data_IF_765798676084
#
_entry.id   IF_765798676084
#
_cell.length_a   1.000
_cell.length_b   1.000
_cell.length_c   1.000
_cell.angle_alpha   90.00
_cell.angle_beta   90.00
_cell.angle_gamma   90.00
#
_symmetry.space_group_name_H-M   'P 1'
#
loop_
_entity.id
_entity.type
_entity.pdbx_description
1 polymer ?
#
# COMPACT_ATOMS: atom_id res chain seq x y z
N UNK A 1 -15.63 -7.84 -8.43
CA UNK A 1 -14.64 -7.09 -8.86
C UNK A 1 -13.57 -6.77 -8.26
N UNK A 2 -12.59 -6.52 -8.60
CA UNK A 2 -11.15 -5.99 -7.99
C UNK A 2 -11.19 -5.06 -7.23
N UNK A 3 -10.66 -4.66 -5.57
CA UNK A 3 -10.06 -3.48 -4.88
C UNK A 3 -8.18 -3.81 -4.93
N UNK A 4 -7.97 -2.74 -5.30
CA UNK A 4 -6.34 -3.17 -4.58
C UNK A 4 -6.29 -1.31 -4.00
N UNK A 5 -5.78 -2.33 -2.43
CA UNK A 5 -5.92 -1.09 -1.41
C UNK A 5 -4.10 -0.70 -1.61
N UNK A 6 -3.64 0.40 -1.27
CA UNK A 6 -2.75 0.98 -1.10
C UNK A 6 -2.69 1.79 -0.11
N UNK A 7 -1.90 1.22 0.73
CA UNK A 7 -1.66 1.18 2.58
C UNK A 7 -0.03 1.53 2.49
N UNK A 8 -0.16 1.81 3.91
CA UNK A 8 1.44 2.37 3.96
C UNK A 8 1.82 1.03 4.81
N UNK A 9 1.15 0.14 5.71
CA UNK A 9 1.47 -0.84 6.78
C UNK A 9 1.10 -2.13 6.49
N UNK A 10 1.85 -3.42 7.08
CA UNK A 10 0.47 -4.81 6.49
C UNK A 10 -0.39 -4.40 7.09
N UNK A 11 -1.67 -5.31 6.69
CA UNK A 11 -2.45 -5.88 7.29
C UNK A 11 -2.69 -5.93 8.66
N UNK A 12 -3.42 -5.81 9.43
CA UNK A 12 -3.67 -6.01 11.22
C UNK A 12 -2.47 -5.54 11.91
N UNK A 13 -1.65 -4.58 11.74
CA UNK A 13 -0.80 -4.16 12.02
C UNK A 13 -0.86 -2.28 12.99
N UNK A 14 -1.30 -1.90 12.07
CA UNK A 14 -1.90 -0.36 12.61
C UNK A 14 -2.90 -0.29 12.97
N UNK A 15 -3.31 0.14 13.83
CA UNK A 15 -4.97 0.30 14.61
C UNK A 15 -5.60 1.30 13.69
N UNK A 16 -4.70 2.45 13.01
CA UNK A 16 -5.27 3.38 11.78
C UNK A 16 -5.60 2.27 11.04
N UNK A 17 -5.53 1.65 10.47
CA UNK A 17 -5.77 0.65 9.17
C UNK A 17 -7.04 -0.47 9.55
N UNK A 18 -6.50 -1.24 10.89
CA UNK A 18 -7.84 -1.67 10.93
C UNK A 18 -9.18 -1.10 11.21
N UNK A 19 -9.11 0.14 11.86
CA UNK A 19 -10.49 1.00 12.47
C UNK A 19 -10.85 1.76 11.81
N UNK A 20 -10.41 1.76 10.39
CA UNK A 20 -10.31 2.29 9.20
C UNK A 20 -10.85 2.25 7.71
N UNK A 21 -10.43 0.86 7.73
CA UNK A 21 -11.12 0.28 6.52
C UNK A 21 -10.90 -1.44 6.56
N UNK A 22 -9.85 -1.69 7.11
CA UNK A 22 -9.55 -3.30 7.15
C UNK A 22 -11.20 -4.06 7.69
N UNK A 23 -11.56 -3.59 9.17
CA UNK A 23 -13.60 -4.04 9.14
C UNK A 23 -14.03 -4.38 8.12
N UNK A 24 -13.78 -3.91 7.41
CA UNK A 24 -15.31 -3.68 6.26
C UNK A 24 -14.61 -4.67 5.13
N UNK A 25 -13.34 -5.44 5.26
CA UNK A 25 -12.95 -6.75 3.95
C UNK A 25 -13.28 -7.86 3.89
N UNK A 26 -14.26 -8.14 4.80
CA UNK A 26 -14.65 -9.20 5.05
C UNK A 26 -16.58 -9.09 4.80
N UNK A 27 -16.86 -7.98 4.58
CA UNK A 27 -18.15 -7.65 4.35
C UNK A 27 -17.86 -7.13 2.45
N UNK A 28 -17.26 -6.89 1.71
CA UNK A 28 -16.77 -6.85 0.91
C UNK A 28 -16.49 -7.82 -0.29
N UNK A 29 -15.85 -9.08 0.73
CA UNK A 29 -15.79 -10.11 -0.13
C UNK A 29 -17.35 -11.16 0.12
N UNK A 30 -17.70 -10.87 0.81
CA UNK A 30 -19.26 -11.16 0.73
C UNK A 30 -19.95 -10.90 -0.02
N UNK A 31 -19.77 -9.54 -0.52
CA UNK A 31 -20.53 -8.86 -1.79
C UNK A 31 -20.06 -9.45 -2.60
N UNK A 32 -18.87 -9.95 -2.98
CA UNK A 32 -18.18 -10.75 -4.50
C UNK A 32 -17.33 -9.61 -5.01
N UNK A 33 -16.31 -8.46 -3.74
CA UNK A 33 -15.49 -7.78 -3.75
C UNK A 33 -13.86 -8.92 -3.67
N UNK A 34 -13.30 -8.93 -4.49
CA UNK A 34 -11.75 -9.33 -4.32
C UNK A 34 -11.01 -8.02 -3.94
N UNK A 35 -10.53 -8.06 -2.45
CA UNK A 35 -9.66 -7.15 -2.29
C UNK A 35 -8.54 -7.53 -1.74
N UNK A 36 -7.48 -6.67 -2.50
CA UNK A 36 -5.80 -7.11 -2.48
C UNK A 36 -5.78 -5.96 -1.25
N UNK A 37 -4.76 -5.69 -0.72
CA UNK A 37 -3.70 -4.89 -0.02
C UNK A 37 -2.15 -5.21 -1.03
N UNK A 38 -1.67 -3.69 -0.77
CA UNK A 38 -0.65 -3.53 -1.37
C UNK A 38 0.48 -2.39 0.18
N UNK A 39 0.77 -3.40 1.23
CA UNK A 39 1.41 -2.46 1.80
C UNK A 39 2.61 -1.50 1.01
N UNK A 40 3.12 -0.18 1.74
CA UNK A 40 4.21 0.47 1.08
C UNK A 40 5.14 -0.53 2.46
N UNK A 41 5.39 -0.29 3.58
CA UNK A 41 6.38 -1.21 3.94
C UNK A 41 5.69 -3.12 4.03
N UNK A 42 6.27 -3.91 3.35
CA UNK A 42 5.67 -5.05 3.84
C UNK A 42 6.26 -5.74 5.34
N UNK A 43 5.56 -6.80 5.15
CA UNK A 43 5.68 -7.49 6.53
C UNK A 43 7.74 -6.94 7.35
N UNK A 44 8.09 -7.75 6.51
CA UNK A 44 9.83 -7.45 6.53
C UNK A 44 10.34 -5.73 6.97
N UNK A 45 9.96 -5.03 5.56
CA UNK A 45 10.27 -3.79 5.85
C UNK A 45 9.69 -2.96 6.80
N UNK A 46 8.47 -3.09 7.16
CA UNK A 46 8.09 -3.08 8.66
C UNK A 46 8.67 -3.14 9.89
N UNK A 47 9.57 -4.28 10.08
CA UNK A 47 9.92 -4.45 11.12
C UNK A 47 11.19 -4.15 11.37
N UNK A 48 12.24 -3.69 10.00
CA UNK A 48 13.38 -2.95 9.78
C UNK A 48 13.21 -1.89 9.72
N UNK A 49 11.59 -1.70 9.65
CA UNK A 49 11.56 0.25 9.54
C UNK A 49 11.96 0.65 11.26
N UNK A 50 10.98 -0.22 11.92
CA UNK A 50 10.88 -0.10 13.41
C UNK A 50 11.95 -0.60 14.35
N UNK A 51 12.62 -1.49 13.57
CA UNK A 51 13.61 -1.77 14.92
C UNK A 51 14.65 -0.73 15.42
N UNK A 52 15.22 -0.47 16.50
CA UNK A 52 16.33 0.69 16.75
C UNK A 52 17.71 0.93 15.96
N UNK A 53 17.99 1.76 15.68
CA UNK A 53 19.03 2.20 15.21
C UNK A 53 19.27 1.50 13.40
N UNK A 54 19.91 1.61 13.14
CA UNK A 54 20.02 0.44 11.65
C UNK A 54 19.63 1.60 10.58
N UNK A 55 20.26 2.72 9.95
CA UNK A 55 20.07 3.41 8.83
C UNK A 55 20.16 2.68 7.81
N UNK A 56 20.73 1.79 7.23
CA UNK A 56 21.19 0.82 6.12
C UNK A 56 19.30 0.46 5.77
N UNK A 57 19.00 -0.58 7.24
CA UNK A 57 17.93 -1.04 7.17
C UNK A 57 16.92 -0.39 6.35
N UNK A 58 16.32 0.84 7.49
CA UNK A 58 15.27 1.63 7.23
C UNK A 58 15.35 2.04 6.16
N UNK A 59 16.36 2.97 5.12
CA UNK A 59 16.83 3.12 3.80
C UNK A 59 16.48 1.91 2.90
N UNK A 60 17.02 0.95 2.93
CA UNK A 60 16.51 -0.62 2.35
C UNK A 60 14.63 -0.58 2.16
N UNK A 61 14.04 -0.20 3.25
CA UNK A 61 12.78 -0.65 3.31
C UNK A 61 11.90 0.32 2.94
N UNK A 62 12.36 1.63 2.85
CA UNK A 62 11.52 2.59 1.78
C UNK A 62 12.22 2.72 0.33
N UNK A 63 13.39 2.25 0.01
CA UNK A 63 13.47 2.02 -1.45
C UNK A 63 12.80 0.72 -1.88
N UNK A 64 12.54 -0.64 -1.17
CA UNK A 64 11.85 -1.83 -1.80
C UNK A 64 10.28 -1.11 -1.49
N UNK A 65 9.80 -0.21 -0.81
CA UNK A 65 8.49 0.39 -0.68
C UNK A 65 8.31 1.09 -2.22
N UNK A 66 9.16 2.08 -2.47
CA UNK A 66 9.06 2.75 -3.77
C UNK A 66 9.04 1.70 -4.49
N UNK A 67 10.03 0.85 -4.95
CA UNK A 67 10.00 0.10 -6.07
C UNK A 67 9.20 -0.97 -6.51
N UNK A 68 7.78 -1.24 -5.17
CA UNK A 68 6.94 -2.00 -5.11
C UNK A 68 5.93 -0.86 -5.98
N UNK A 69 5.86 0.57 -5.19
CA UNK A 69 4.98 1.27 -5.67
C UNK A 69 4.81 1.26 -7.48
N UNK A 70 5.80 1.71 -8.22
CA UNK A 70 6.49 1.40 -9.33
C UNK A 70 5.86 0.11 -10.49
N UNK A 71 6.30 -0.79 -9.63
CA UNK A 71 5.58 -2.46 -9.79
C UNK A 71 4.30 -2.10 -9.88
N UNK A 72 3.71 -1.90 -8.93
CA UNK A 72 1.77 -2.05 -9.24
C UNK A 72 1.21 -0.97 -10.51
N UNK A 73 2.01 -0.54 -10.53
CA UNK A 73 1.48 0.23 -12.03
C UNK A 73 1.36 -0.72 -13.40
N UNK A 74 2.55 -1.45 -13.40
CA UNK A 74 2.46 -2.04 -14.55
C UNK A 74 1.53 -3.66 -14.45
N UNK A 75 0.45 -3.10 -13.31
CA UNK A 75 -0.63 -4.13 -12.99
C UNK A 75 -1.88 -3.71 -12.78
N UNK A 76 -1.74 -2.35 -12.19
CA UNK A 76 -3.21 -1.65 -11.38
C UNK A 76 -4.21 -1.85 -12.26
N UNK A 77 -4.13 -1.72 -13.47
CA UNK A 77 -5.28 -1.50 -14.54
C UNK A 77 -6.36 -2.61 -14.87
N UNK A 78 -5.75 -3.68 -13.92
CA UNK A 78 -6.62 -5.07 -13.66
C UNK A 78 -7.72 -4.66 -12.33
N UNK A 79 -7.67 -3.46 -11.75
CA UNK A 79 -8.41 -3.50 -10.51
C UNK A 79 -9.45 -2.71 -10.78
N UNK A 80 -10.71 -2.71 -10.41
CA UNK A 80 -11.64 -1.69 -10.63
C UNK A 80 -11.36 -0.25 -9.79
N UNK A 81 -11.31 -0.71 -8.63
CA UNK A 81 -11.22 0.43 -7.60
C UNK A 81 -9.69 0.44 -7.26
N UNK A 82 -8.68 1.22 -6.89
CA UNK A 82 -8.01 1.77 -6.16
C UNK A 82 -8.17 2.95 -5.13
N UNK A 83 -8.09 2.17 -3.98
CA UNK A 83 -8.33 2.52 -2.40
C UNK A 83 -6.87 3.39 -1.84
N UNK A 84 -6.73 4.34 -1.35
CA UNK A 84 -5.14 4.83 -0.96
C UNK A 84 -5.44 5.39 0.14
N UNK A 85 -5.10 4.64 1.11
CA UNK A 85 -5.13 5.09 2.66
C UNK A 85 -3.87 5.77 3.25
N UNK A 86 -4.32 7.43 3.78
CA UNK A 86 -3.32 8.34 4.47
C UNK A 86 -2.34 8.60 2.60
N UNK A 87 -1.91 8.12 2.03
CA UNK A 87 -0.81 8.39 0.89
C UNK A 87 -0.13 7.03 0.70
N UNK A 88 -0.12 7.36 -0.86
CA UNK A 88 0.82 6.06 -1.41
C UNK A 88 2.03 6.03 -1.32
N UNK A 89 3.18 7.20 -0.73
CA UNK A 89 4.22 7.14 -0.73
C UNK A 89 4.98 8.16 0.38
N UNK A 90 5.46 7.38 2.00
CA UNK A 90 5.76 8.60 2.98
C UNK A 90 6.58 9.21 2.81
N UNK A 91 7.37 9.23 1.41
CA UNK A 91 8.76 9.96 1.22
C UNK A 91 8.67 10.20 -0.81
N UNK A 92 9.39 11.28 -0.76
CA UNK A 92 9.80 11.72 -1.93
C UNK A 92 8.67 12.47 -3.10
N UNK A 93 8.42 13.38 -3.49
CA UNK A 93 7.80 14.60 -4.64
C UNK A 93 6.83 13.63 -5.43
N UNK A 94 5.78 12.81 -4.61
CA UNK A 94 4.96 12.01 -5.20
C UNK A 94 4.51 12.21 -6.95
N UNK A 95 5.63 11.10 -7.27
CA UNK A 95 5.70 11.70 -8.76
C UNK A 95 4.82 10.17 -8.97
N UNK A 96 4.51 8.92 -7.77
CA UNK A 96 3.99 8.03 -8.02
C UNK A 96 2.65 8.46 -7.94
N UNK A 97 1.97 9.29 -7.37
CA UNK A 97 0.24 9.55 -7.50
C UNK A 97 0.26 10.33 -8.99
N UNK A 98 1.46 10.96 -9.20
CA UNK A 98 1.11 11.74 -10.94
C UNK A 98 1.00 10.70 -11.57
N UNK A 99 1.96 9.50 -11.82
CA UNK A 99 2.08 8.62 -12.66
C UNK A 99 0.62 7.81 -12.46
N UNK A 100 0.02 7.40 -11.36
CA UNK A 100 -1.16 7.16 -11.08
C UNK A 100 -2.59 7.65 -11.43
N UNK A 101 -2.57 8.71 -11.54
CA UNK A 101 -3.50 10.03 -11.96
C UNK A 101 -3.28 9.87 -13.61
N UNK A 102 -2.23 9.45 -14.15
CA UNK A 102 -2.19 9.74 -15.62
C UNK A 102 -2.61 7.57 -16.59
N UNK A 103 -2.42 6.83 -15.38
CA UNK A 103 -3.29 5.37 -15.24
C UNK A 103 -4.57 5.80 -15.77
N UNK A 104 -5.38 6.10 -14.68
CA UNK A 104 -6.89 6.19 -14.85
C UNK A 104 -7.50 7.44 -15.91
N UNK A 105 -7.18 8.08 -16.31
CA UNK A 105 -7.16 9.13 -17.24
C UNK A 105 -7.98 8.41 -18.49
#
# INVERSE_FOLDING_TARGET
MKILLLVPYPLNSAPSQRFRFEQYVPELAKHGFEVHAQPFLDDEAWLDFYEKGGFYKKTKAIISGLISRYRTLAYIRQYSFVFVHRETSPVGPGLFDRLLCGVFR
#
